data_IF_289282057548
#
_entry.id   IF_289282057548
#
_cell.length_a   1.000
_cell.length_b   1.000
_cell.length_c   1.000
_cell.angle_alpha   90.00
_cell.angle_beta   90.00
_cell.angle_gamma   90.00
#
_symmetry.space_group_name_H-M   'P 1'
#
loop_
_entity.id
_entity.type
_entity.pdbx_description
1 polymer ?
#
# COMPACT_ATOMS: atom_id res chain seq x y z
N UNK A 1 -28.40 -2.14 21.87
CA UNK A 1 -28.03 -0.84 20.59
C UNK A 1 -27.68 0.54 21.11
N UNK A 2 -26.09 0.54 21.10
CA UNK A 2 -25.70 1.06 19.90
C UNK A 2 -23.99 1.58 20.52
N UNK A 3 -23.34 1.06 19.42
CA UNK A 3 -22.08 1.72 19.53
C UNK A 3 -21.15 1.04 20.17
N UNK A 4 -19.92 0.31 19.71
CA UNK A 4 -18.92 0.33 19.83
C UNK A 4 -17.57 1.27 19.11
N UNK A 5 -17.27 2.48 20.03
CA UNK A 5 -16.44 3.07 19.81
C UNK A 5 -15.00 2.37 19.41
N UNK A 6 -14.95 2.26 18.10
CA UNK A 6 -13.11 1.60 18.07
C UNK A 6 -12.54 2.51 18.26
N UNK A 7 -11.97 2.65 19.46
CA UNK A 7 -10.84 3.21 19.95
C UNK A 7 -9.33 3.48 18.79
N UNK A 8 -9.29 4.58 17.59
CA UNK A 8 -8.40 4.67 16.87
C UNK A 8 -7.47 5.08 18.29
N UNK A 9 -6.26 3.69 18.66
CA UNK A 9 -5.00 3.43 18.98
C UNK A 9 -4.02 4.46 18.00
N UNK A 10 -3.53 5.62 18.62
CA UNK A 10 -2.61 6.53 18.82
C UNK A 10 -1.75 6.27 17.32
N UNK A 11 -2.52 7.08 16.33
CA UNK A 11 -2.06 7.26 14.95
C UNK A 11 -0.76 7.58 14.90
N UNK A 12 -0.10 6.95 14.68
CA UNK A 12 2.05 7.78 14.34
C UNK A 12 1.79 8.53 13.43
N UNK A 13 2.73 9.59 14.04
CA UNK A 13 3.05 11.05 13.52
C UNK A 13 3.42 11.30 12.41
N UNK A 14 3.13 10.07 11.74
CA UNK A 14 4.51 9.65 10.11
C UNK A 14 3.24 9.36 9.10
N UNK A 15 3.12 10.10 8.18
CA UNK A 15 2.12 10.10 6.79
C UNK A 15 2.17 8.39 6.20
N UNK A 16 2.01 8.43 5.11
CA UNK A 16 1.99 6.74 4.49
C UNK A 16 2.76 7.07 3.25
N UNK A 17 3.09 6.14 2.21
CA UNK A 17 3.52 5.79 1.15
C UNK A 17 2.43 5.03 -0.22
N UNK A 18 2.95 5.77 -1.45
CA UNK A 18 1.79 4.77 -2.32
C UNK A 18 3.13 3.76 -2.74
N UNK A 19 2.51 2.64 -2.93
CA UNK A 19 3.52 1.30 -3.75
C UNK A 19 2.90 0.92 -4.63
N UNK A 20 3.26 1.13 -5.94
CA UNK A 20 2.64 1.17 -7.11
C UNK A 20 3.06 -0.34 -7.63
N UNK A 21 2.10 -1.36 -8.20
CA UNK A 21 2.07 -2.58 -8.53
C UNK A 21 2.22 -2.57 -10.32
N UNK A 22 3.28 -3.10 -10.72
CA UNK A 22 2.89 -2.98 -12.54
C UNK A 22 2.31 -4.02 -12.66
N UNK A 23 2.75 -5.80 -12.23
CA UNK A 23 2.32 -6.85 -12.66
C UNK A 23 1.18 -7.82 -12.43
N UNK A 24 0.77 -8.15 -12.97
CA UNK A 24 -0.07 -8.85 -12.36
C UNK A 24 -0.19 -9.95 -11.34
N UNK A 25 0.85 -10.77 -11.47
CA UNK A 25 1.28 -11.97 -10.76
C UNK A 25 1.68 -11.73 -8.89
N UNK A 26 1.90 -9.99 -9.13
CA UNK A 26 2.78 -9.62 -7.73
C UNK A 26 1.29 -8.46 -6.67
N UNK A 27 0.42 -8.52 -8.08
CA UNK A 27 -1.46 -8.11 -7.49
C UNK A 27 -1.62 -8.82 -6.82
N UNK A 28 -1.62 -10.15 -7.46
CA UNK A 28 -2.45 -11.53 -6.76
C UNK A 28 -1.77 -12.02 -5.65
N UNK A 29 -0.09 -12.27 -5.44
CA UNK A 29 0.84 -12.27 -4.59
C UNK A 29 0.46 -11.41 -3.39
N UNK A 30 0.32 -9.80 -3.92
CA UNK A 30 0.75 -9.45 -2.72
C UNK A 30 -0.83 -9.47 -1.36
N UNK A 31 -1.70 -9.63 -2.05
CA UNK A 31 -2.89 -10.39 -1.20
C UNK A 31 -2.97 -11.08 -0.62
N UNK A 32 -2.35 -12.39 -1.15
CA UNK A 32 -2.22 -14.04 -1.03
C UNK A 32 -1.66 -14.39 0.18
N UNK A 33 0.08 -13.16 0.13
CA UNK A 33 1.01 -13.54 1.18
C UNK A 33 0.79 -12.66 2.01
N UNK A 34 -0.15 -11.35 1.86
CA UNK A 34 0.02 -10.93 2.61
C UNK A 34 1.93 -9.74 2.85
N UNK A 35 2.39 -10.01 2.13
CA UNK A 35 3.93 -9.09 1.88
C UNK A 35 3.85 -8.69 0.74
N UNK A 36 4.86 -7.44 0.74
CA UNK A 36 5.32 -6.79 -0.78
C UNK A 36 6.58 -6.53 -0.81
N UNK A 37 7.40 -6.88 -1.75
CA UNK A 37 8.80 -6.78 -1.92
C UNK A 37 9.08 -5.27 -2.79
N UNK A 38 9.49 -4.14 -1.99
CA UNK A 38 9.74 -2.91 -2.66
C UNK A 38 10.88 -2.79 -3.18
N UNK A 39 11.54 -2.10 -4.53
CA UNK A 39 12.90 -1.50 -4.60
C UNK A 39 12.88 -0.13 -4.65
N UNK A 40 12.16 0.47 -4.02
CA UNK A 40 12.29 1.62 -3.15
C UNK A 40 12.79 1.71 -1.87
N UNK A 41 13.48 2.22 -1.80
CA UNK A 41 14.38 2.91 -0.36
C UNK A 41 13.36 3.40 0.95
N UNK A 42 13.09 3.04 1.75
CA UNK A 42 12.20 3.75 2.58
C UNK A 42 12.70 3.40 3.87
N UNK A 43 12.50 3.64 4.76
CA UNK A 43 12.84 3.36 6.80
C UNK A 43 11.19 2.48 6.78
N UNK A 44 10.88 1.21 6.77
CA UNK A 44 9.47 0.44 6.70
C UNK A 44 9.36 -0.29 8.15
N UNK A 45 9.02 0.97 8.36
CA UNK A 45 8.65 0.78 10.30
C UNK A 45 7.23 -0.35 10.77
N UNK A 46 6.79 -0.62 11.19
CA UNK A 46 5.82 -0.88 12.18
C UNK A 46 4.92 -0.26 12.09
N UNK A 47 3.40 -0.21 12.21
CA UNK A 47 2.26 1.06 12.47
C UNK A 47 2.33 1.93 11.11
N UNK A 48 3.21 1.81 10.50
CA UNK A 48 3.52 2.84 8.85
C UNK A 48 2.37 2.50 7.67
N UNK A 49 1.59 3.32 7.34
CA UNK A 49 0.56 2.70 5.75
C UNK A 49 1.24 2.95 4.88
N UNK A 50 0.35 1.77 4.09
CA UNK A 50 0.96 1.82 2.48
C UNK A 50 -0.30 1.86 1.78
N UNK A 51 -0.50 2.70 0.71
CA UNK A 51 -1.43 2.78 -0.48
C UNK A 51 -0.93 1.96 -1.26
N UNK A 52 -1.64 0.76 -1.74
CA UNK A 52 -1.36 0.01 -3.02
C UNK A 52 -1.81 1.04 -4.23
N UNK A 53 -1.30 1.25 -5.49
CA UNK A 53 -1.72 1.39 -6.63
C UNK A 53 -1.55 0.60 -7.33
N UNK A 54 -2.38 0.75 -8.43
CA UNK A 54 -2.10 -0.26 -10.02
C UNK A 54 -2.50 0.49 -11.24
N UNK A 55 -2.42 0.30 -12.57
CA UNK A 55 -2.78 0.94 -13.48
C UNK A 55 -3.95 0.18 -14.04
N UNK A 56 -5.12 0.65 -14.29
CA UNK A 56 -6.74 0.13 -14.16
C UNK A 56 -6.64 0.66 -16.09
N UNK A 57 -7.85 0.73 -16.33
CA UNK A 57 -8.20 1.02 -17.25
C UNK A 57 -8.73 2.47 -17.51
N UNK A 58 -8.74 3.02 -16.44
CA UNK A 58 -9.29 4.43 -16.20
C UNK A 58 -7.71 4.85 -15.70
N UNK A 59 -6.71 4.44 -15.73
CA UNK A 59 -5.44 4.73 -15.25
C UNK A 59 -4.87 4.57 -13.67
N UNK A 60 -3.56 5.04 -13.52
CA UNK A 60 -3.26 4.57 -12.20
C UNK A 60 -4.60 4.88 -10.80
N UNK A 61 -5.04 3.46 -10.49
CA UNK A 61 -6.17 3.39 -9.29
C UNK A 61 -5.54 2.68 -8.03
N UNK A 62 -6.24 3.34 -6.63
CA UNK A 62 -5.57 2.92 -6.02
C UNK A 62 -6.51 1.27 -5.50
N UNK A 63 -5.44 -0.04 -5.26
CA UNK A 63 -6.50 -1.10 -5.13
C UNK A 63 -6.67 -1.78 -3.53
N UNK A 64 -5.75 -1.23 -2.50
CA UNK A 64 -6.28 -1.35 -1.19
C UNK A 64 -4.82 -0.53 -0.46
N UNK A 65 -4.91 -1.27 0.66
CA UNK A 65 -3.90 -0.44 1.79
C UNK A 65 -3.46 -1.44 2.50
N UNK A 66 -2.70 -1.03 3.49
CA UNK A 66 -2.12 -2.12 4.48
C UNK A 66 -1.31 -1.10 5.70
N UNK A 67 -0.92 -2.09 6.83
CA UNK A 67 -0.25 -1.38 8.19
C UNK A 67 0.79 -2.66 8.04
N UNK A 68 1.91 -1.77 8.12
CA UNK A 68 2.96 -2.47 7.95
C UNK A 68 2.80 -3.06 9.36
N UNK A 69 3.98 -4.17 9.23
CA UNK A 69 3.67 -5.00 11.25
C UNK A 69 5.52 -5.52 11.12
N UNK A 70 5.75 -5.67 9.57
CA UNK A 70 7.96 -5.66 10.04
C UNK A 70 7.88 -5.75 8.37
N UNK A 71 9.65 -5.28 9.16
CA UNK A 71 9.95 -5.40 7.47
C UNK A 71 11.36 -6.68 7.68
N UNK A 72 11.29 -7.43 6.39
CA UNK A 72 12.83 -8.11 6.74
C UNK A 72 13.28 -8.03 5.60
N UNK A 73 14.33 -7.58 6.25
CA UNK A 73 16.09 -7.18 5.32
C UNK A 73 16.35 -8.66 4.12
N UNK A 74 16.98 -7.92 3.24
CA UNK A 74 17.16 -8.96 2.21
C UNK A 74 18.28 -10.07 2.82
N UNK A 75 19.20 -9.82 3.11
CA UNK A 75 19.66 -10.94 3.78
C UNK A 75 19.10 -11.82 4.80
N UNK A 76 18.06 -11.36 5.78
CA UNK A 76 17.39 -12.29 6.06
C UNK A 76 16.21 -13.59 5.92
N UNK A 77 16.04 -12.67 4.37
CA UNK A 77 14.91 -13.72 3.91
C UNK A 77 15.29 -14.78 2.95
N UNK A 78 14.38 -16.15 3.08
CA UNK A 78 14.86 -17.29 2.76
C UNK A 78 15.22 -17.45 1.23
N UNK A 79 16.01 -18.01 0.99
CA UNK A 79 17.23 -18.58 -0.08
C UNK A 79 16.86 -18.39 -1.16
N UNK A 80 15.03 -18.92 -1.40
CA UNK A 80 14.34 -18.62 -2.53
C UNK A 80 14.08 -17.05 -3.01
N UNK A 81 13.19 -17.00 -1.54
CA UNK A 81 12.70 -15.24 -1.90
C UNK A 81 13.95 -14.24 -1.83
N UNK A 82 15.25 -14.42 -1.21
CA UNK A 82 16.57 -13.78 -1.48
C UNK A 82 16.92 -13.65 -2.68
N UNK A 83 17.19 -14.78 -3.32
CA UNK A 83 17.54 -14.89 -5.06
C UNK A 83 16.36 -14.12 -6.14
N UNK A 84 15.10 -14.14 -5.60
CA UNK A 84 13.84 -13.45 -6.39
C UNK A 84 13.98 -11.86 -6.18
N UNK A 85 14.00 -11.58 -5.00
CA UNK A 85 14.66 -10.22 -4.51
C UNK A 85 15.25 -9.29 -5.30
N UNK A 86 16.83 -9.91 -5.25
CA UNK A 86 18.20 -9.98 -5.87
C UNK A 86 17.75 -9.64 -7.27
N UNK A 87 17.31 -10.58 -7.85
CA UNK A 87 17.05 -10.47 -9.33
C UNK A 87 16.60 -9.16 -10.42
N UNK A 88 15.32 -9.12 -9.06
CA UNK A 88 14.21 -8.00 -9.25
C UNK A 88 14.72 -6.29 -9.06
N UNK A 89 15.54 -6.19 -8.03
CA UNK A 89 16.13 -5.24 -7.06
C UNK A 89 15.53 -4.92 -6.27
N UNK A 90 14.91 -5.51 -5.32
CA UNK A 90 14.13 -5.67 -4.48
C UNK A 90 15.25 -5.50 -2.84
N UNK A 91 14.55 -4.73 -2.20
CA UNK A 91 15.00 -4.66 -1.05
C UNK A 91 14.82 -5.48 0.37
N UNK A 92 14.16 -6.28 0.16
CA UNK A 92 13.30 -7.28 1.50
C UNK A 92 11.89 -7.28 1.33
N UNK A 93 11.06 -7.47 2.47
CA UNK A 93 9.70 -7.75 1.99
C UNK A 93 9.30 -7.07 3.45
N UNK A 94 7.93 -6.44 3.27
CA UNK A 94 7.16 -6.07 4.02
C UNK A 94 6.44 -6.96 4.25
N UNK A 95 6.13 -6.76 5.55
CA UNK A 95 5.24 -7.75 5.83
C UNK A 95 3.91 -7.24 6.54
N UNK A 96 2.64 -7.22 6.24
CA UNK A 96 1.70 -6.57 6.67
C UNK A 96 1.11 -7.25 7.76
N UNK A 97 0.88 -6.32 8.79
CA UNK A 97 -0.28 -6.65 10.02
C UNK A 97 -1.64 -6.83 9.81
N UNK A 98 -2.32 -6.24 8.69
CA UNK A 98 -3.49 -5.94 8.29
C UNK A 98 -3.11 -5.71 6.69
N UNK A 99 -4.22 -5.50 5.91
CA UNK A 99 -4.31 -5.62 4.19
C UNK A 99 -6.02 -5.68 4.15
N UNK A 100 -6.19 -4.18 3.27
CA UNK A 100 -7.09 -4.45 2.51
C UNK A 100 -7.48 -4.05 1.47
N UNK A 101 -8.64 -5.00 0.79
CA UNK A 101 -8.66 -4.34 -1.21
C UNK A 101 -9.80 -3.52 -1.33
N UNK A 102 -9.25 -2.87 -2.36
CA UNK A 102 -10.78 -1.73 -3.12
C UNK A 102 -11.62 -2.90 -3.66
N UNK A 103 -12.48 -2.93 -4.29
CA UNK A 103 -13.66 -3.14 -5.37
C UNK A 103 -14.38 -2.41 -5.39
N UNK A 104 -14.84 -1.47 -6.35
CA UNK A 104 -13.93 -1.53 -7.21
C UNK A 104 -12.46 -0.74 -7.20
N UNK A 105 -11.55 -0.95 -7.90
CA UNK A 105 -10.22 0.29 -7.72
C UNK A 105 -10.79 1.86 -7.76
N UNK A 106 -10.08 2.65 -6.80
CA UNK A 106 -10.20 3.92 -6.68
C UNK A 106 -9.72 4.43 -7.48
N UNK A 107 -9.70 5.62 -8.99
CA UNK A 107 -8.88 6.13 -9.33
C UNK A 107 -8.47 7.07 -9.12
N UNK A 108 -6.95 7.79 -9.53
CA UNK A 108 -6.56 8.67 -8.47
C UNK A 108 -6.77 9.72 -8.98
N UNK A 109 -7.28 9.67 -10.06
CA UNK A 109 -7.85 11.43 -10.57
C UNK A 109 -9.26 11.68 -9.52
N UNK A 110 -9.74 10.95 -8.74
CA UNK A 110 -10.92 11.32 -8.33
C UNK A 110 -11.00 11.50 -6.95
N UNK A 111 -9.60 11.64 -6.75
CA UNK A 111 -8.56 11.52 -5.07
C UNK A 111 -7.96 13.12 -5.33
N UNK A 112 -7.72 13.91 -3.45
CA UNK A 112 -7.09 14.44 -3.59
C UNK A 112 -5.81 14.83 -4.39
N UNK A 113 -5.00 13.63 -5.42
CA UNK A 113 -3.83 13.53 -5.71
C UNK A 113 -4.29 13.49 -6.92
N UNK A 114 -5.47 13.99 -7.60
CA UNK A 114 -5.60 13.97 -9.25
C UNK A 114 -4.65 14.91 -9.89
N UNK A 115 -4.18 16.33 -9.13
CA UNK A 115 -3.31 17.39 -9.80
C UNK A 115 -1.85 16.80 -9.15
N UNK A 116 -1.87 15.81 -8.76
CA UNK A 116 -0.34 15.83 -8.48
C UNK A 116 0.67 15.54 -9.49
N UNK A 117 1.55 15.59 -9.13
CA UNK A 117 2.34 15.77 -10.88
C UNK A 117 3.29 14.44 -10.83
N UNK A 118 3.24 13.75 -9.37
CA UNK A 118 3.64 12.14 -9.37
C UNK A 118 2.62 11.13 -10.26
N UNK A 119 2.73 10.66 -11.15
CA UNK A 119 2.18 9.71 -11.98
C UNK A 119 3.26 8.38 -12.44
N UNK A 120 2.61 7.83 -12.82
CA UNK A 120 3.09 6.12 -13.27
C UNK A 120 3.92 5.71 -12.33
N UNK A 121 5.32 5.81 -12.43
CA UNK A 121 6.87 5.30 -11.98
C UNK A 121 6.98 6.24 -10.75
N UNK A 122 7.02 7.67 -10.85
CA UNK A 122 6.72 8.38 -9.77
C UNK A 122 5.96 8.09 -7.92
N UNK A 123 4.96 7.52 -8.58
CA UNK A 123 4.02 6.89 -7.29
C UNK A 123 4.38 5.93 -7.02
N UNK A 124 5.62 5.37 -6.83
CA UNK A 124 5.93 4.04 -6.11
C UNK A 124 7.20 5.07 -5.19
N UNK A 125 6.76 4.78 -3.93
CA UNK A 125 7.46 5.19 -2.70
C UNK A 125 7.26 6.91 -2.70
N UNK A 126 6.14 7.29 -3.52
CA UNK A 126 5.22 8.51 -2.92
C UNK A 126 4.97 9.05 -1.80
N UNK A 127 5.27 9.76 -0.76
CA UNK A 127 5.21 9.81 0.19
C UNK A 127 3.77 10.63 0.57
N UNK A 128 2.93 10.71 1.22
CA UNK A 128 1.70 10.94 1.99
C UNK A 128 1.71 11.83 3.29
N UNK A 129 0.93 12.60 3.34
CA UNK A 129 1.04 13.26 4.48
C UNK A 129 -0.23 12.44 5.00
N UNK A 130 -0.83 12.87 6.81
CA UNK A 130 -1.88 12.01 6.99
C UNK A 130 -3.22 12.57 6.57
N UNK A 131 -3.37 14.31 6.25
CA UNK A 131 -4.50 14.75 5.54
C UNK A 131 -5.00 14.00 4.27
N UNK A 132 -3.83 13.64 3.50
CA UNK A 132 -3.73 13.08 1.62
C UNK A 132 -4.14 11.54 2.61
N UNK A 133 -3.65 10.94 3.40
CA UNK A 133 -4.17 9.50 3.53
C UNK A 133 -5.56 9.32 3.57
N UNK A 134 -6.07 10.55 4.92
CA UNK A 134 -7.34 10.21 5.40
C UNK A 134 -8.60 10.96 4.47
N UNK A 135 -8.36 11.57 3.37
CA UNK A 135 -8.90 12.00 2.23
C UNK A 135 -9.22 10.93 1.35
N UNK A 136 -7.76 10.26 0.77
CA UNK A 136 -7.79 8.65 -0.03
C UNK A 136 -8.72 7.80 0.77
N UNK A 137 -8.40 7.61 1.96
CA UNK A 137 -8.99 6.72 2.42
C UNK A 137 -10.79 6.88 2.52
N UNK A 138 -11.34 8.18 3.19
CA UNK A 138 -12.79 8.63 3.16
C UNK A 138 -13.27 8.32 2.20
N UNK A 139 -12.59 9.01 0.47
CA UNK A 139 -12.78 8.56 -0.33
C UNK A 139 -13.56 7.12 -0.81
N UNK A 140 -12.63 6.49 -0.48
CA UNK A 140 -12.64 4.79 -1.03
C UNK A 140 -13.93 4.14 -0.18
N UNK A 141 -14.42 4.85 0.98
CA UNK A 141 -15.31 4.21 2.12
C UNK A 141 -16.42 4.76 1.46
N UNK A 142 -16.20 5.74 0.49
CA UNK A 142 -17.69 5.91 -0.06
C UNK A 142 -18.12 5.48 -1.22
N UNK A 143 -16.86 5.01 -2.10
CA UNK A 143 -16.79 4.57 -3.54
C UNK A 143 -16.30 3.13 -4.04
N UNK A 144 -15.97 2.62 -3.48
CA UNK A 144 -15.27 1.00 -2.85
C UNK A 144 -15.90 0.23 -2.16
N UNK A 145 -16.15 -1.14 -2.05
CA UNK A 145 -16.34 -2.33 -1.36
C UNK A 145 -14.76 -1.98 -0.52
N UNK A 146 -14.93 -1.80 0.79
CA UNK A 146 -13.42 -2.60 1.04
C UNK A 146 -13.43 -3.63 2.16
N UNK A 147 -12.57 -4.97 1.87
CA UNK A 147 -12.64 -6.07 2.13
C UNK A 147 -11.02 -6.03 2.84
N UNK A 148 -11.23 -6.63 4.06
CA UNK A 148 -9.97 -7.13 4.74
C UNK A 148 -9.53 -8.14 4.19
N UNK A 149 -8.08 -8.64 4.17
CA UNK A 149 -7.43 -9.71 3.08
C UNK A 149 -6.87 -10.82 4.34
#
# INVERSE_FOLDING_TARGET
MSGGHLTFGLRPPIGGYILRITREEWFHQVFELKKYYPGVRRTWTPGLMVILAKKMEAGDSFVGYGTIGGFVELENLPEGERKMCESMGWKGAIIFDSLFKFDPPLPIKETVLHDSKAKGRYLHGFPLTNDQLDSILSKAEVLCNIYKV
#
